data_IF_068648566848
#
_entry.id   IF_068648566848
#
_cell.length_a   1.000
_cell.length_b   1.000
_cell.length_c   1.000
_cell.angle_alpha   90.00
_cell.angle_beta   90.00
_cell.angle_gamma   90.00
#
_symmetry.space_group_name_H-M   'P 1'
#
loop_
_entity.id
_entity.type
_entity.pdbx_description
1 polymer ?
#
# COMPACT_ATOMS: atom_id res chain seq x y z
N UNK A 1 7.75 22.80 25.31
CA UNK A 1 7.32 20.93 24.46
C UNK A 1 6.51 21.89 23.87
N UNK A 2 6.91 21.37 21.86
CA UNK A 2 6.31 21.22 20.91
C UNK A 2 4.85 21.11 20.71
N UNK A 3 3.46 22.33 20.39
CA UNK A 3 2.46 22.25 20.56
C UNK A 3 2.19 20.47 19.59
N UNK A 4 1.72 19.95 20.31
CA UNK A 4 1.04 18.72 18.93
C UNK A 4 -0.09 18.78 18.63
N UNK A 5 -0.03 19.73 17.42
CA UNK A 5 -1.04 20.34 16.90
C UNK A 5 -2.47 18.32 16.36
N UNK A 6 -3.05 18.93 16.73
CA UNK A 6 -4.09 17.89 16.89
C UNK A 6 -5.00 18.04 15.75
N UNK A 7 -4.08 17.18 14.23
CA UNK A 7 -4.51 17.47 12.85
C UNK A 7 -6.31 16.73 12.95
N UNK A 8 -6.90 16.10 13.37
CA UNK A 8 -8.19 15.87 13.19
C UNK A 8 -9.12 17.19 13.60
N UNK A 9 -8.77 17.65 14.83
CA UNK A 9 -9.45 18.61 15.18
C UNK A 9 -9.51 19.56 14.53
N UNK A 10 -8.39 20.02 13.67
CA UNK A 10 -8.31 20.73 12.59
C UNK A 10 -9.33 20.59 11.46
N UNK A 11 -9.20 19.51 11.01
CA UNK A 11 -10.07 18.99 10.25
C UNK A 11 -11.52 18.91 10.48
N UNK A 12 -11.92 18.95 11.33
CA UNK A 12 -13.23 19.26 12.17
C UNK A 12 -13.70 20.41 12.02
N UNK A 13 -12.58 21.54 12.52
CA UNK A 13 -12.75 22.94 11.80
C UNK A 13 -13.04 23.58 11.04
N UNK A 14 -12.29 22.47 9.95
CA UNK A 14 -12.17 23.46 8.48
C UNK A 14 -13.34 22.89 8.09
N UNK A 15 -14.15 21.28 8.00
CA UNK A 15 -15.84 20.68 8.09
C UNK A 15 -16.44 21.71 8.11
N UNK A 16 -16.26 22.73 9.03
CA UNK A 16 -17.30 23.38 9.84
C UNK A 16 -18.22 24.69 8.95
N UNK A 17 -16.83 25.13 7.95
CA UNK A 17 -17.02 26.06 6.83
C UNK A 17 -18.68 25.23 5.70
N UNK A 18 -18.24 24.17 5.44
CA UNK A 18 -19.11 23.07 4.43
C UNK A 18 -20.50 22.56 5.37
N UNK A 19 -20.09 22.18 6.86
CA UNK A 19 -21.17 21.83 7.44
C UNK A 19 -21.26 21.62 8.66
N UNK A 20 -22.48 21.74 9.59
CA UNK A 20 -22.24 22.04 10.91
C UNK A 20 -21.72 20.78 11.85
N UNK A 21 -20.31 21.44 12.44
CA UNK A 21 -19.92 20.19 13.86
C UNK A 21 -20.13 20.74 14.33
N UNK A 22 -20.11 20.14 15.54
CA UNK A 22 -20.95 20.87 17.45
C UNK A 22 -20.44 19.51 18.06
N UNK A 23 -20.51 19.73 19.35
CA UNK A 23 -19.67 19.20 20.66
C UNK A 23 -21.22 18.12 20.65
N UNK A 24 -21.47 16.84 20.70
CA UNK A 24 -21.95 16.21 21.42
C UNK A 24 -22.64 15.96 22.77
N UNK A 25 -21.39 16.51 23.84
CA UNK A 25 -21.54 16.70 24.98
C UNK A 25 -20.23 17.36 25.59
N UNK A 26 -20.44 17.99 26.70
CA UNK A 26 -19.66 18.52 27.24
C UNK A 26 -18.33 18.44 27.17
N UNK A 27 -17.05 18.61 26.97
CA UNK A 27 -15.86 18.55 26.81
C UNK A 27 -15.10 19.28 27.66
N UNK A 28 -14.39 18.56 28.47
CA UNK A 28 -13.54 18.73 29.41
C UNK A 28 -11.45 18.52 29.58
N UNK A 29 -11.28 19.00 30.37
CA UNK A 29 -9.61 18.71 29.92
C UNK A 29 -9.73 17.72 31.07
N UNK A 30 -8.26 17.21 31.03
CA UNK A 30 -7.75 16.10 32.01
C UNK A 30 -8.48 16.70 33.48
N UNK A 31 -8.33 17.65 33.74
CA UNK A 31 -8.74 18.10 35.04
C UNK A 31 -10.73 18.75 35.34
N UNK A 32 -10.87 18.12 34.50
CA UNK A 32 -12.44 18.29 34.63
C UNK A 32 -12.90 19.57 34.84
N UNK A 33 -12.12 20.38 34.15
CA UNK A 33 -12.45 22.02 33.87
C UNK A 33 -13.38 21.92 32.30
N UNK A 34 -14.56 22.89 32.47
CA UNK A 34 -15.29 22.78 30.96
C UNK A 34 -14.28 23.70 30.23
N UNK A 35 -14.24 23.33 28.68
CA UNK A 35 -14.07 23.88 28.03
C UNK A 35 -14.70 24.31 26.59
N UNK A 36 -15.59 23.13 26.45
CA UNK A 36 -16.45 23.62 25.07
C UNK A 36 -18.06 22.76 25.55
N UNK A 37 -19.41 23.80 25.91
CA UNK A 37 -20.30 23.22 26.13
C UNK A 37 -20.81 22.38 24.90
N UNK A 38 -21.71 21.08 25.28
CA UNK A 38 -22.18 20.26 24.81
C UNK A 38 -23.46 21.53 23.35
N UNK A 39 -23.69 21.38 22.56
CA UNK A 39 -24.06 22.03 21.30
C UNK A 39 -23.49 23.24 20.56
N UNK A 40 -22.27 23.21 21.11
CA UNK A 40 -21.60 24.21 20.50
C UNK A 40 -20.67 24.12 19.45
N UNK A 41 -20.34 25.10 18.68
CA UNK A 41 -19.71 24.80 17.25
C UNK A 41 -18.29 24.56 17.76
N UNK A 42 -17.65 23.71 16.56
CA UNK A 42 -16.34 23.49 16.65
C UNK A 42 -15.47 23.86 15.73
N UNK A 43 -15.16 25.57 16.31
CA UNK A 43 -15.13 26.11 14.89
C UNK A 43 -13.79 26.81 15.62
N UNK A 44 -12.79 28.04 14.81
CA UNK A 44 -11.39 28.13 15.30
C UNK A 44 -11.29 28.38 16.59
N UNK A 45 -12.05 29.25 17.28
CA UNK A 45 -12.16 29.92 18.69
C UNK A 45 -12.41 28.68 19.64
N UNK A 46 -12.92 27.03 18.94
CA UNK A 46 -12.96 26.35 19.73
C UNK A 46 -11.82 25.56 19.68
N UNK A 47 -11.46 25.47 18.00
CA UNK A 47 -9.81 24.82 18.11
C UNK A 47 -9.13 25.45 19.02
N UNK A 48 -8.75 26.28 18.66
CA UNK A 48 -7.87 27.36 20.19
C UNK A 48 -7.71 27.01 21.26
N UNK A 49 -8.69 27.31 21.80
CA UNK A 49 -9.28 26.52 22.99
C UNK A 49 -8.59 25.09 23.17
N UNK A 50 -9.27 24.01 22.49
CA UNK A 50 -9.07 22.76 22.71
C UNK A 50 -7.54 22.05 22.56
N UNK A 51 -6.76 22.88 21.59
CA UNK A 51 -5.48 22.11 21.46
C UNK A 51 -4.74 22.87 22.85
N UNK A 52 -4.99 23.82 23.90
CA UNK A 52 -4.18 24.09 24.68
C UNK A 52 -3.95 23.18 25.83
N UNK A 53 -5.04 22.29 25.60
CA UNK A 53 -5.35 21.54 26.83
C UNK A 53 -5.07 19.76 26.47
N UNK A 54 -4.96 18.92 27.28
CA UNK A 54 -5.45 17.53 27.03
C UNK A 54 -6.57 17.79 27.57
N UNK A 55 -7.51 16.78 26.92
CA UNK A 55 -8.67 16.16 27.33
C UNK A 55 -9.00 15.13 27.95
N UNK A 56 -10.06 14.82 28.35
CA UNK A 56 -10.51 14.07 29.10
C UNK A 56 -11.14 12.60 28.59
N UNK A 57 -11.45 13.05 27.33
CA UNK A 57 -11.64 11.88 26.47
C UNK A 57 -11.42 12.43 24.49
N UNK A 58 -10.80 11.29 23.78
CA UNK A 58 -10.68 11.65 22.64
C UNK A 58 -11.90 13.22 21.78
N UNK A 59 -11.47 13.67 21.04
CA UNK A 59 -12.22 14.38 20.63
C UNK A 59 -13.18 13.71 19.67
N UNK A 60 -12.84 12.35 19.11
CA UNK A 60 -13.91 11.89 18.09
C UNK A 60 -14.58 11.47 18.44
N UNK A 61 -15.49 11.06 20.06
CA UNK A 61 -16.09 10.73 20.96
C UNK A 61 -17.39 11.73 21.20
N UNK A 62 -16.50 12.76 21.21
CA UNK A 62 -17.43 14.20 21.69
C UNK A 62 -18.03 15.24 20.73
N UNK A 63 -18.20 15.09 19.21
CA UNK A 63 -18.61 15.31 18.24
C UNK A 63 -19.73 14.93 17.32
N UNK A 64 -20.14 15.78 17.03
CA UNK A 64 -21.34 15.38 15.97
C UNK A 64 -21.30 16.20 14.84
N UNK A 65 -21.64 15.49 13.98
CA UNK A 65 -21.60 16.31 12.75
C UNK A 65 -23.06 15.99 11.89
N UNK A 66 -23.40 17.42 11.17
CA UNK A 66 -25.04 17.39 10.98
C UNK A 66 -25.47 16.56 10.15
N UNK A 67 -24.45 15.99 9.18
CA UNK A 67 -25.07 14.81 8.43
C UNK A 67 -23.90 13.57 8.41
N UNK A 68 -23.95 12.39 7.79
CA UNK A 68 -22.96 11.50 8.25
C UNK A 68 -23.52 10.58 6.90
N UNK A 69 -22.58 10.22 6.23
CA UNK A 69 -23.11 8.84 5.19
C UNK A 69 -23.40 7.70 6.08
N UNK A 70 -25.09 7.39 5.07
CA UNK A 70 -25.15 6.23 5.26
C UNK A 70 -24.76 5.29 4.26
N UNK A 71 -24.52 3.39 4.76
CA UNK A 71 -24.10 2.58 4.78
C UNK A 71 -24.85 2.50 2.84
N UNK A 72 -26.32 2.86 2.44
CA UNK A 72 -26.28 3.15 1.34
C UNK A 72 -25.97 4.58 0.62
N UNK A 73 -25.63 5.03 1.24
CA UNK A 73 -24.50 6.42 0.60
C UNK A 73 -23.28 5.91 0.30
N UNK A 74 -22.27 5.15 1.11
CA UNK A 74 -21.19 4.73 0.83
C UNK A 74 -21.13 3.83 -0.54
N UNK A 75 -22.15 2.63 -0.12
CA UNK A 75 -22.75 2.04 -1.47
C UNK A 75 -22.41 2.71 -2.73
N UNK A 76 -23.37 3.70 -2.88
CA UNK A 76 -23.65 4.92 -4.62
C UNK A 76 -23.02 5.17 -4.07
N UNK A 77 -21.65 5.88 -3.60
CA UNK A 77 -20.09 6.03 -3.80
C UNK A 77 -19.66 5.49 -4.63
N UNK A 78 -19.54 4.13 -3.96
CA UNK A 78 -18.68 3.10 -4.57
C UNK A 78 -19.03 2.67 -6.12
N UNK A 79 -20.39 2.73 -6.23
CA UNK A 79 -20.28 2.37 -7.64
C UNK A 79 -20.25 3.71 -8.63
N UNK A 80 -20.53 4.66 -8.00
CA UNK A 80 -20.24 5.85 -8.61
C UNK A 80 -18.72 5.96 -9.51
N UNK A 81 -17.54 5.20 -8.16
CA UNK A 81 -16.08 4.99 -8.96
C UNK A 81 -16.17 3.78 -9.96
N UNK A 82 -16.63 3.07 -9.56
CA UNK A 82 -16.90 1.30 -10.65
C UNK A 82 -17.28 1.78 -11.75
N UNK A 83 -18.18 2.56 -11.82
CA UNK A 83 -19.30 3.18 -12.92
C UNK A 83 -18.41 4.34 -14.07
N UNK A 84 -17.35 4.79 -13.64
CA UNK A 84 -16.08 5.86 -13.98
C UNK A 84 -15.05 4.89 -14.55
N UNK A 85 -14.39 3.50 -14.14
CA UNK A 85 -13.78 2.71 -14.88
C UNK A 85 -14.24 1.32 -15.48
N UNK A 86 -14.39 0.82 -16.68
CA UNK A 86 -14.82 0.13 -17.99
C UNK A 86 -14.04 -0.99 -17.27
N UNK A 87 -13.05 -1.02 -16.65
CA UNK A 87 -12.13 -2.11 -16.27
C UNK A 87 -12.56 -2.96 -14.92
N UNK A 88 -13.39 -2.01 -13.93
CA UNK A 88 -13.38 -2.73 -13.03
C UNK A 88 -15.08 -2.62 -12.62
N UNK A 89 -16.07 -2.43 -13.67
CA UNK A 89 -17.37 -2.66 -14.08
C UNK A 89 -17.44 -4.41 -14.70
N UNK A 90 -16.10 -4.36 -15.70
CA UNK A 90 -16.31 -5.56 -16.12
C UNK A 90 -15.73 -6.76 -14.95
N UNK A 91 -14.85 -6.38 -14.07
CA UNK A 91 -14.19 -7.13 -12.94
C UNK A 91 -15.66 -7.75 -12.26
N UNK A 92 -16.54 -6.60 -11.97
CA UNK A 92 -17.44 -6.83 -11.00
C UNK A 92 -18.45 -7.54 -11.77
N UNK A 93 -18.66 -7.96 -13.00
CA UNK A 93 -19.67 -8.45 -13.86
C UNK A 93 -19.24 -9.76 -14.10
N UNK A 94 -18.47 -9.87 -14.15
CA UNK A 94 -17.35 -11.59 -15.06
C UNK A 94 -17.76 -11.75 -13.25
N UNK A 95 -17.57 -11.34 -12.04
CA UNK A 95 -17.07 -11.92 -11.10
C UNK A 95 -18.40 -12.37 -10.27
N UNK A 96 -19.45 -11.69 -11.21
CA UNK A 96 -21.55 -11.59 -10.45
C UNK A 96 -21.45 -11.07 -8.84
N UNK A 97 -20.87 -10.07 -9.47
CA UNK A 97 -20.03 -9.53 -7.40
C UNK A 97 -21.72 -8.36 -7.27
N UNK A 98 -22.28 -7.76 -8.16
CA UNK A 98 -23.10 -6.57 -7.66
C UNK A 98 -23.73 -6.74 -6.82
N UNK A 99 -24.73 -7.81 -7.04
CA UNK A 99 -25.80 -8.39 -5.46
C UNK A 99 -25.12 -8.60 -4.13
N UNK A 100 -24.14 -9.31 -4.46
CA UNK A 100 -23.21 -9.90 -3.17
C UNK A 100 -22.89 -8.70 -2.39
N UNK A 101 -21.97 -7.45 -3.06
CA UNK A 101 -21.90 -6.34 -2.70
C UNK A 101 -22.42 -5.63 -2.04
N UNK A 102 -23.77 -4.95 -3.08
CA UNK A 102 -24.62 -4.87 -2.33
C UNK A 102 -25.64 -5.32 -0.69
N UNK A 103 -25.37 -6.26 -0.55
CA UNK A 103 -25.60 -7.38 0.56
C UNK A 103 -24.34 -6.86 1.77
N UNK A 104 -23.33 -7.14 1.05
CA UNK A 104 -22.53 -6.92 2.27
C UNK A 104 -22.38 -4.98 2.68
N UNK A 105 -23.04 -4.14 1.43
CA UNK A 105 -22.62 -2.94 1.97
C UNK A 105 -23.98 -2.47 2.94
N UNK A 106 -24.73 -2.64 2.46
CA UNK A 106 -25.97 -2.61 2.96
C UNK A 106 -26.30 -3.50 4.52
N UNK A 107 -25.88 -4.23 5.06
CA UNK A 107 -25.69 -5.19 6.36
C UNK A 107 -24.61 -4.74 6.83
N UNK A 108 -23.71 -3.76 6.61
CA UNK A 108 -22.60 -3.03 7.21
C UNK A 108 -22.65 -2.57 8.32
N UNK A 109 -23.65 -2.04 8.93
CA UNK A 109 -24.00 -1.79 10.40
C UNK A 109 -22.53 -0.68 10.83
N UNK A 110 -22.10 0.12 9.91
CA UNK A 110 -20.78 1.07 10.38
C UNK A 110 -21.03 1.85 11.29
N UNK A 111 -20.61 1.94 12.81
CA UNK A 111 -21.26 2.59 13.75
C UNK A 111 -20.45 3.84 13.47
N UNK A 112 -21.43 4.56 14.13
CA UNK A 112 -21.05 6.26 13.98
C UNK A 112 -19.93 7.01 13.90
N UNK A 113 -19.11 6.42 14.60
CA UNK A 113 -17.64 7.25 14.57
C UNK A 113 -17.33 6.90 13.73
N UNK A 114 -17.54 6.01 12.79
CA UNK A 114 -16.06 5.67 11.78
C UNK A 114 -17.26 5.90 10.10
N UNK A 115 -18.79 6.36 10.39
CA UNK A 115 -19.12 7.24 9.55
C UNK A 115 -19.24 8.44 9.28
N UNK A 116 -18.95 9.03 10.54
CA UNK A 116 -18.12 10.12 10.86
C UNK A 116 -17.10 10.75 10.43
N UNK A 117 -15.89 9.09 10.34
CA UNK A 117 -14.77 9.98 9.69
C UNK A 117 -14.47 9.61 8.02
N UNK A 118 -15.42 8.38 8.34
CA UNK A 118 -15.69 9.17 6.49
C UNK A 118 -15.99 9.72 6.11
N UNK A 119 -17.36 10.85 6.73
CA UNK A 119 -17.31 11.64 5.93
C UNK A 119 -16.33 13.25 6.03
N UNK A 120 -15.75 12.96 7.00
CA UNK A 120 -14.48 14.39 7.76
C UNK A 120 -13.70 13.50 5.96
N UNK A 121 -13.25 12.09 5.82
CA UNK A 121 -12.22 11.98 5.21
C UNK A 121 -12.82 12.54 3.44
N UNK A 122 -13.80 12.41 3.08
CA UNK A 122 -14.61 12.81 1.71
C UNK A 122 -14.36 14.18 1.12
N UNK A 123 -14.38 15.02 2.38
CA UNK A 123 -14.61 16.65 1.96
C UNK A 123 -12.63 16.99 2.46
N UNK A 124 -12.19 16.52 3.25
CA UNK A 124 -10.48 16.99 3.65
C UNK A 124 -9.83 16.49 2.85
N UNK A 125 -10.03 14.94 2.49
CA UNK A 125 -9.17 13.71 1.81
C UNK A 125 -9.98 13.14 0.49
N UNK A 126 -10.67 14.12 0.08
CA UNK A 126 -11.53 13.19 -0.82
C UNK A 126 -10.73 12.23 -2.06
N UNK A 127 -9.29 12.36 -2.10
CA UNK A 127 -8.05 11.21 -2.64
C UNK A 127 -8.49 9.53 -2.21
N UNK A 128 -8.21 10.02 -0.65
CA UNK A 128 -8.02 8.82 0.35
C UNK A 128 -9.35 8.23 0.24
N UNK A 129 -10.49 9.05 0.50
CA UNK A 129 -11.46 8.38 0.56
C UNK A 129 -11.87 7.92 -0.48
N UNK A 130 -11.83 7.90 -2.06
CA UNK A 130 -11.93 7.20 -2.97
C UNK A 130 -11.32 5.78 -2.93
N UNK A 131 -9.77 6.01 -2.29
CA UNK A 131 -8.69 4.82 -2.44
C UNK A 131 -9.54 3.77 -1.38
N UNK A 132 -10.33 4.03 -0.24
CA UNK A 132 -10.99 3.64 0.85
C UNK A 132 -12.11 3.08 -0.01
N UNK A 133 -13.08 3.35 -0.87
CA UNK A 133 -14.20 3.03 -1.50
C UNK A 133 -14.05 1.63 -2.20
N UNK A 134 -12.90 2.05 -3.03
CA UNK A 134 -12.23 0.90 -3.80
C UNK A 134 -11.76 -0.15 -2.64
N UNK A 135 -10.65 0.15 -1.82
CA UNK A 135 -10.21 -1.30 -0.66
C UNK A 135 -11.25 -1.93 0.09
N UNK A 136 -12.52 -0.85 0.06
CA UNK A 136 -13.79 -2.02 0.75
C UNK A 136 -14.22 -2.82 -0.33
N UNK A 137 -14.62 -2.37 -1.50
CA UNK A 137 -14.96 -3.46 -2.42
C UNK A 137 -14.26 -4.35 -2.78
N UNK A 138 -12.97 -3.91 -3.62
CA UNK A 138 -12.13 -5.38 -3.17
C UNK A 138 -11.40 -6.22 -2.85
N UNK A 139 -11.27 -5.64 -1.53
CA UNK A 139 -11.13 -6.87 -0.29
C UNK A 139 -11.92 -7.87 -0.20
N UNK A 140 -13.12 -7.30 -0.23
CA UNK A 140 -14.75 -7.59 -0.04
C UNK A 140 -14.82 -8.96 -1.32
N UNK A 141 -14.20 -8.57 -2.65
CA UNK A 141 -14.04 -9.27 -4.13
C UNK A 141 -13.73 -10.39 -3.58
N UNK A 142 -12.21 -10.24 -2.99
CA UNK A 142 -10.90 -11.20 -2.99
C UNK A 142 -12.01 -12.13 -1.95
N UNK A 143 -12.49 -11.59 -0.63
CA UNK A 143 -12.98 -12.74 0.43
C UNK A 143 -14.21 -13.58 -0.06
N UNK A 144 -14.72 -13.28 -1.07
CA UNK A 144 -15.64 -13.66 -1.55
C UNK A 144 -15.14 -15.19 -2.67
N UNK A 145 -14.08 -14.37 -3.05
CA UNK A 145 -13.74 -15.67 -4.27
C UNK A 145 -12.12 -16.87 -3.42
N UNK A 146 -12.36 -16.16 -1.97
CA UNK A 146 -11.92 -17.25 -1.44
C UNK A 146 -12.82 -18.11 -0.63
N UNK A 147 -13.84 -18.12 -0.97
CA UNK A 147 -14.86 -18.62 -0.59
C UNK A 147 -15.33 -18.33 1.32
N UNK A 148 -14.85 -17.57 1.80
CA UNK A 148 -15.26 -16.86 3.43
C UNK A 148 -16.70 -16.59 3.23
N UNK A 149 -17.12 -16.44 4.66
CA UNK A 149 -18.46 -16.65 4.91
C UNK A 149 -19.11 -15.09 4.86
N UNK A 150 -20.39 -15.25 4.85
CA UNK A 150 -21.03 -13.32 4.38
C UNK A 150 -20.33 -12.82 5.56
N UNK A 151 -20.05 -12.94 6.91
CA UNK A 151 -19.72 -12.02 8.10
C UNK A 151 -18.56 -11.38 7.72
N UNK A 152 -17.34 -13.12 7.44
CA UNK A 152 -16.12 -12.42 6.86
C UNK A 152 -15.74 -11.29 5.59
N UNK A 153 -16.77 -11.85 4.74
CA UNK A 153 -16.56 -11.05 3.26
C UNK A 153 -16.95 -9.48 4.20
N UNK A 154 -18.14 -9.17 5.07
CA UNK A 154 -18.38 -7.57 5.77
C UNK A 154 -17.24 -7.15 6.82
N UNK A 155 -16.50 -8.31 7.21
CA UNK A 155 -15.16 -7.86 8.01
C UNK A 155 -14.49 -7.32 6.78
N UNK A 156 -13.66 -7.52 6.06
CA UNK A 156 -13.07 -7.29 4.66
C UNK A 156 -13.12 -6.14 3.76
N UNK A 157 -14.66 -6.01 3.77
CA UNK A 157 -15.51 -4.94 3.42
C UNK A 157 -14.95 -3.50 4.27
N UNK A 158 -15.29 -3.67 5.96
CA UNK A 158 -15.54 -2.91 6.81
C UNK A 158 -13.16 -2.47 7.11
N UNK A 159 -12.90 -3.74 7.05
CA UNK A 159 -11.46 -3.27 6.96
C UNK A 159 -11.10 -3.10 6.02
N UNK A 160 -11.00 -3.21 4.69
CA UNK A 160 -10.64 -2.31 3.62
C UNK A 160 -11.18 -0.76 3.26
N UNK A 161 -12.69 -0.59 3.98
CA UNK A 161 -13.03 0.69 3.73
C UNK A 161 -12.40 1.71 4.86
N UNK A 162 -12.17 1.27 6.08
CA UNK A 162 -11.61 1.54 7.15
C UNK A 162 -9.49 1.98 7.29
N UNK A 163 -8.89 1.07 6.48
CA UNK A 163 -7.35 0.99 6.60
C UNK A 163 -6.93 2.28 6.81
N UNK A 164 -7.13 3.15 6.17
CA UNK A 164 -6.29 4.22 6.18
C UNK A 164 -7.18 5.65 6.68
N UNK A 165 -7.99 5.40 8.01
CA UNK A 165 -8.61 6.41 8.57
C UNK A 165 -7.61 7.40 9.76
N UNK A 166 -6.47 6.60 10.04
CA UNK A 166 -5.73 7.10 10.67
C UNK A 166 -4.52 8.38 9.74
N UNK A 167 -4.92 8.44 8.53
CA UNK A 167 -4.56 9.36 8.11
C UNK A 167 -4.76 10.70 8.50
N UNK A 168 -6.43 10.73 8.67
CA UNK A 168 -6.94 12.31 9.20
C UNK A 168 -6.37 12.79 10.52
N UNK A 169 -5.78 11.69 11.34
CA UNK A 169 -4.67 12.32 12.15
C UNK A 169 -3.70 12.77 11.85
N UNK A 170 -2.69 12.80 10.96
CA UNK A 170 -2.01 13.36 10.56
C UNK A 170 -1.66 14.30 9.80
N UNK A 171 -0.45 14.83 9.77
CA UNK A 171 -0.21 16.16 9.02
C UNK A 171 -0.29 16.02 7.55
N UNK A 172 -0.70 17.25 6.98
CA UNK A 172 -1.07 17.18 4.91
C UNK A 172 0.34 16.81 4.99
N UNK A 173 1.35 17.77 5.30
CA UNK A 173 2.83 17.53 4.72
C UNK A 173 3.64 16.31 4.71
N UNK A 174 3.32 15.15 5.21
CA UNK A 174 3.96 14.07 5.73
C UNK A 174 3.35 13.16 4.19
N UNK A 175 2.24 13.67 3.34
CA UNK A 175 2.17 12.68 2.10
C UNK A 175 2.49 13.65 1.04
N UNK A 176 2.90 14.79 1.29
CA UNK A 176 2.93 15.94 0.24
C UNK A 176 4.71 15.39 -0.15
N UNK A 177 5.70 15.35 0.58
CA UNK A 177 7.17 15.64 0.47
C UNK A 177 7.34 14.84 -0.44
N UNK A 178 7.97 14.37 -1.52
CA UNK A 178 8.42 13.56 -2.30
C UNK A 178 10.09 13.74 -2.23
N UNK A 179 11.16 12.98 -2.80
CA UNK A 179 11.18 11.78 -1.56
C UNK A 179 10.69 12.21 0.07
N UNK A 180 10.13 11.42 0.52
CA UNK A 180 9.93 11.50 2.26
C UNK A 180 11.04 11.41 2.69
N UNK A 181 10.93 12.37 3.93
CA UNK A 181 12.40 12.51 4.99
C UNK A 181 11.82 11.06 5.74
N UNK A 182 12.64 10.48 6.43
CA UNK A 182 12.63 9.36 7.44
C UNK A 182 11.85 9.90 8.68
N UNK A 183 11.66 10.91 8.61
CA UNK A 183 11.02 11.95 9.84
C UNK A 183 9.47 11.57 9.29
N UNK A 184 8.95 11.78 8.07
CA UNK A 184 7.76 11.67 7.47
C UNK A 184 7.50 10.31 7.74
N UNK A 185 8.07 9.72 6.90
CA UNK A 185 8.32 8.46 6.62
C UNK A 185 7.88 7.50 8.21
N UNK A 186 8.48 7.60 9.02
CA UNK A 186 8.05 7.32 10.53
C UNK A 186 6.73 7.85 10.84
N UNK A 187 6.28 9.08 10.71
CA UNK A 187 5.05 9.29 11.12
C UNK A 187 4.17 8.59 10.19
N UNK A 188 4.02 9.09 8.81
CA UNK A 188 3.38 8.22 7.88
C UNK A 188 2.80 6.99 8.66
N UNK A 189 3.61 5.94 8.82
CA UNK A 189 3.58 4.49 9.20
C UNK A 189 2.86 4.56 11.08
N UNK A 190 2.59 5.70 11.02
CA UNK A 190 1.57 5.90 12.84
C UNK A 190 0.32 5.48 12.37
N UNK A 191 -0.43 5.61 11.06
CA UNK A 191 -1.58 5.96 10.41
C UNK A 191 -2.20 4.52 10.67
N UNK A 192 -1.99 3.66 10.65
CA UNK A 192 -1.95 2.01 11.22
C UNK A 192 -2.21 1.65 12.16
N UNK A 193 -1.55 2.18 13.45
CA UNK A 193 -1.95 2.60 14.97
C UNK A 193 -2.83 3.15 15.32
N UNK A 194 -2.95 4.11 15.11
CA UNK A 194 -4.09 4.94 14.59
C UNK A 194 -5.55 4.81 14.32
N UNK A 195 -5.01 3.83 13.10
CA UNK A 195 -6.41 3.29 12.50
C UNK A 195 -7.22 2.09 13.35
N UNK A 196 -6.30 1.55 13.79
CA UNK A 196 -6.43 0.09 14.66
C UNK A 196 -7.42 0.60 15.89
N UNK A 197 -6.44 1.91 16.59
CA UNK A 197 -7.02 2.29 17.85
C UNK A 197 -8.76 3.02 17.55
N UNK A 198 -8.72 3.62 16.54
CA UNK A 198 -9.83 4.25 15.76
C UNK A 198 -11.10 3.52 15.85
N UNK A 199 -10.52 1.71 15.19
CA UNK A 199 -11.85 1.07 14.82
C UNK A 199 -12.46 0.01 16.49
N UNK A 200 -11.28 -0.13 17.15
CA UNK A 200 -11.43 -0.59 18.61
C UNK A 200 -12.06 -0.07 19.65
N UNK A 201 -11.98 0.98 19.34
CA UNK A 201 -12.54 2.38 20.62
C UNK A 201 -14.35 2.32 20.10
N UNK A 202 -14.48 2.26 18.78
CA UNK A 202 -16.01 2.54 18.03
C UNK A 202 -16.90 1.28 18.38
N UNK A 203 -16.25 0.21 18.63
CA UNK A 203 -16.62 -1.06 18.98
C UNK A 203 -16.75 -2.43 17.81
N UNK A 204 -16.38 -2.18 17.01
CA UNK A 204 -16.31 -2.80 16.03
C UNK A 204 -15.26 -4.39 16.14
N UNK A 205 -15.80 -5.73 15.73
CA UNK A 205 -14.35 -6.73 15.81
C UNK A 205 -12.88 -6.46 15.96
N UNK A 206 -12.15 -7.32 16.99
CA UNK A 206 -10.90 -6.79 16.86
C UNK A 206 -9.70 -7.12 15.53
N UNK A 207 -10.76 -8.55 15.15
CA UNK A 207 -10.12 -8.61 13.73
C UNK A 207 -9.87 -7.73 12.77
N UNK A 208 -11.02 -7.32 12.63
CA UNK A 208 -11.21 -5.68 11.74
C UNK A 208 -9.99 -4.68 12.25
N UNK A 209 -9.54 -4.12 13.38
CA UNK A 209 -8.49 -3.30 13.99
C UNK A 209 -7.36 -4.08 13.57
N UNK A 210 -7.00 -5.43 14.16
CA UNK A 210 -6.21 -6.16 13.70
C UNK A 210 -5.93 -6.06 11.94
N UNK A 211 -6.52 -6.30 11.31
CA UNK A 211 -6.56 -5.83 9.73
C UNK A 211 -5.87 -4.52 9.52
N UNK A 212 -6.75 -3.59 10.29
CA UNK A 212 -6.00 -2.02 9.64
C UNK A 212 -4.46 -2.10 10.33
N UNK A 213 -4.07 -2.99 11.18
CA UNK A 213 -2.63 -2.66 12.05
C UNK A 213 -1.94 -3.47 10.74
N UNK A 214 -2.03 -4.89 10.07
CA UNK A 214 -1.47 -5.38 9.30
C UNK A 214 -1.30 -5.02 7.91
N UNK A 215 -2.09 -4.10 7.70
CA UNK A 215 -2.27 -3.99 6.07
C UNK A 215 -1.56 -3.84 5.02
N UNK A 216 -0.15 -2.95 5.85
CA UNK A 216 1.25 -3.12 5.42
C UNK A 216 2.24 -4.43 5.73
N UNK A 217 1.91 -4.73 5.93
CA UNK A 217 2.51 -6.01 6.66
C UNK A 217 2.80 -7.14 5.45
N UNK A 218 3.96 -7.93 5.74
CA UNK A 218 4.23 -8.54 4.30
C UNK A 218 4.69 -9.61 4.85
N UNK A 219 4.25 -11.00 3.97
CA UNK A 219 4.69 -12.83 4.66
C UNK A 219 6.66 -12.34 4.67
N UNK A 220 7.21 -11.79 4.01
CA UNK A 220 8.54 -11.86 4.01
C UNK A 220 9.00 -10.47 4.86
N UNK A 221 8.36 -10.23 5.97
CA UNK A 221 8.73 -9.38 7.06
C UNK A 221 9.14 -7.89 6.34
N UNK A 222 9.38 -7.85 5.36
CA UNK A 222 9.87 -6.27 4.71
C UNK A 222 8.59 -5.35 5.16
N UNK A 223 7.58 -5.19 5.18
CA UNK A 223 5.87 -4.68 5.37
C UNK A 223 6.73 -3.60 6.97
N UNK A 224 5.52 -3.47 7.58
CA UNK A 224 5.12 -2.29 8.40
C UNK A 224 3.63 -2.59 9.25
N UNK A 225 3.90 -1.69 10.69
CA UNK A 225 5.10 -1.27 11.55
C UNK A 225 5.66 -2.22 12.42
N UNK A 226 5.36 -3.72 12.47
CA UNK A 226 5.49 -4.73 13.39
C UNK A 226 6.75 -5.86 12.58
N UNK A 227 6.77 -5.80 11.49
CA UNK A 227 7.21 -6.85 10.65
C UNK A 227 7.20 -8.31 10.92
N UNK A 228 5.81 -8.89 11.85
CA UNK A 228 5.61 -10.24 12.11
C UNK A 228 6.34 -11.37 10.98
N UNK A 229 6.54 -12.16 11.70
CA UNK A 229 6.78 -13.32 10.88
C UNK A 229 4.82 -14.05 10.14
N UNK A 230 5.02 -14.24 9.08
CA UNK A 230 4.13 -15.11 8.39
C UNK A 230 2.93 -16.06 9.24
N UNK A 231 3.42 -16.60 10.04
CA UNK A 231 2.61 -17.14 10.76
C UNK A 231 1.85 -16.34 12.27
N UNK A 232 2.13 -15.04 12.32
CA UNK A 232 1.32 -14.13 13.37
C UNK A 232 0.00 -13.42 12.79
N UNK A 233 0.44 -13.10 11.13
CA UNK A 233 -0.12 -12.41 10.64
C UNK A 233 -1.44 -12.26 10.36
N UNK A 234 -2.92 -11.78 10.74
CA UNK A 234 -4.30 -12.17 10.13
C UNK A 234 -4.25 -12.22 8.98
N UNK A 235 -5.43 -12.89 8.43
CA UNK A 235 -5.65 -13.05 6.85
C UNK A 235 -6.47 -11.91 6.65
N UNK A 236 -7.36 -11.28 7.47
CA UNK A 236 -7.63 -9.84 7.00
C UNK A 236 -6.94 -8.97 6.58
N UNK A 237 -5.97 -8.31 7.25
CA UNK A 237 -4.64 -7.60 6.95
C UNK A 237 -4.08 -8.11 5.46
N UNK A 238 -3.67 -9.28 5.24
CA UNK A 238 -3.06 -9.56 3.86
C UNK A 238 -4.38 -9.46 2.76
N UNK A 239 -5.41 -9.50 3.15
CA UNK A 239 -7.04 -9.45 1.82
C UNK A 239 -6.58 -7.20 1.88
N UNK A 240 -7.08 -6.83 2.62
CA UNK A 240 -6.52 -5.50 2.32
C UNK A 240 -5.33 -5.04 1.65
N UNK A 241 -3.96 -5.48 2.16
CA UNK A 241 -2.61 -5.29 1.89
C UNK A 241 -3.02 -5.85 0.17
N UNK A 242 -3.60 -6.69 -0.30
CA UNK A 242 -3.34 -7.38 -1.78
C UNK A 242 -4.31 -6.31 -2.07
N UNK A 243 -5.60 -5.61 -2.05
CA UNK A 243 -6.47 -4.75 -2.30
C UNK A 243 -5.68 -3.46 -2.24
N UNK A 244 -5.04 -2.79 -1.44
CA UNK A 244 -4.28 -1.90 -1.39
C UNK A 244 -3.16 -1.78 -2.31
N UNK A 245 -2.52 -2.57 -2.84
CA UNK A 245 -1.49 -2.93 -3.94
C UNK A 245 -2.26 -2.97 -5.22
N UNK A 246 -3.02 -3.52 -5.61
CA UNK A 246 -3.86 -3.06 -6.57
C UNK A 246 -4.09 -2.33 -6.72
N UNK A 247 -4.82 -1.18 -5.92
CA UNK A 247 -5.34 0.36 -6.13
C UNK A 247 -3.94 0.91 -6.51
N UNK A 248 -3.29 0.48 -6.04
CA UNK A 248 -1.95 1.57 -6.47
C UNK A 248 -0.94 1.18 -7.93
N UNK A 249 -1.10 0.06 -8.21
CA UNK A 249 -0.97 -0.36 -9.16
C UNK A 249 -1.82 0.39 -10.59
N UNK A 250 -2.95 0.09 -10.26
CA UNK A 250 -3.99 0.75 -11.03
C UNK A 250 -4.35 2.28 -11.34
N UNK A 251 -3.36 3.17 -10.06
CA UNK A 251 -3.63 4.31 -10.09
C UNK A 251 -2.67 5.40 -10.86
N UNK A 252 -1.71 4.56 -10.85
CA UNK A 252 0.19 4.78 -11.47
C UNK A 252 0.77 5.53 -10.30
N UNK A 253 0.29 5.32 -9.19
CA UNK A 253 2.18 5.49 -8.25
C UNK A 253 3.11 4.26 -8.39
N UNK A 254 2.72 3.71 -9.09
CA UNK A 254 3.91 2.18 -8.95
C UNK A 254 3.81 1.57 -10.13
N UNK A 255 3.29 2.06 -11.20
CA UNK A 255 2.73 1.38 -12.86
C UNK A 255 4.03 1.77 -13.68
N UNK A 256 4.46 0.65 -14.21
CA UNK A 256 5.10 0.84 -15.48
C UNK A 256 4.61 1.75 -16.52
N UNK A 257 3.17 1.86 -16.81
CA UNK A 257 2.36 2.23 -17.63
C UNK A 257 1.56 2.38 -17.12
N UNK A 258 0.32 3.35 -17.87
CA UNK A 258 -0.55 4.14 -17.15
C UNK A 258 -2.18 3.25 -17.66
N UNK A 259 -2.17 2.62 -15.45
CA UNK A 259 -3.00 2.42 -14.51
C UNK A 259 -4.50 1.17 -15.75
N UNK A 260 -3.81 0.50 -15.99
CA UNK A 260 -4.98 -0.51 -16.11
C UNK A 260 -4.68 -2.21 -15.28
N UNK A 261 -5.71 -2.66 -14.81
CA UNK A 261 -5.86 -3.73 -13.71
C UNK A 261 -4.79 -4.88 -14.73
N UNK A 262 -5.29 -4.86 -15.76
CA UNK A 262 -4.44 -5.91 -16.21
C UNK A 262 -2.84 -6.16 -16.14
N UNK A 263 -2.51 -4.11 -15.96
CA UNK A 263 -0.95 -4.07 -15.76
C UNK A 263 -0.18 -4.77 -14.45
N UNK A 264 -1.09 -5.15 -13.09
CA UNK A 264 -1.51 -5.50 -12.12
C UNK A 264 -0.95 -6.74 -12.34
N UNK A 265 -1.01 -7.89 -12.92
CA UNK A 265 -0.75 -8.95 -13.08
C UNK A 265 0.39 -9.49 -13.09
N UNK A 266 1.21 -9.14 -13.45
CA UNK A 266 3.21 -9.24 -13.80
C UNK A 266 3.92 -8.86 -12.29
N UNK A 267 2.83 -8.07 -11.65
CA UNK A 267 3.28 -7.78 -10.02
C UNK A 267 3.14 -8.64 -9.42
N UNK A 268 1.78 -9.10 -9.57
CA UNK A 268 1.42 -9.91 -8.41
C UNK A 268 2.21 -11.25 -8.77
N UNK A 269 1.89 -12.02 -9.75
CA UNK A 269 2.93 -12.95 -10.13
C UNK A 269 4.17 -12.89 -9.99
N UNK A 270 5.44 -11.79 -9.91
CA UNK A 270 6.37 -12.11 -9.30
C UNK A 270 6.34 -11.67 -7.60
N UNK A 271 5.13 -11.47 -6.89
CA UNK A 271 5.05 -11.06 -5.68
C UNK A 271 4.16 -12.18 -4.83
N UNK A 272 4.13 -13.20 -5.79
CA UNK A 272 3.36 -14.14 -5.09
C UNK A 272 4.10 -14.99 -3.38
N UNK A 273 5.19 -14.81 -3.17
CA UNK A 273 5.55 -15.33 -1.90
C UNK A 273 5.39 -14.11 -0.61
N UNK A 274 5.49 -12.71 -1.23
CA UNK A 274 4.98 -11.62 0.00
C UNK A 274 3.96 -11.71 0.18
N UNK A 275 2.61 -12.43 -0.04
CA UNK A 275 1.17 -12.91 0.08
C UNK A 275 0.81 -13.85 0.41
N UNK A 276 -0.22 -14.20 1.33
CA UNK A 276 -1.15 -15.34 1.89
C UNK A 276 -1.31 -15.94 0.18
N UNK A 277 -0.65 -17.59 -0.12
CA UNK A 277 -1.23 -18.08 -0.65
C UNK A 277 -2.45 -18.26 -1.48
N UNK A 278 -3.04 -18.62 -0.50
CA UNK A 278 -4.57 -18.59 -0.71
C UNK A 278 -5.78 -17.35 -1.57
N UNK A 279 -5.00 -16.37 -0.68
CA UNK A 279 -5.54 -14.30 -1.14
C UNK A 279 -4.57 -14.18 -2.73
N UNK A 280 -3.65 -14.51 -2.88
CA UNK A 280 -3.04 -14.43 -4.05
C UNK A 280 -3.81 -15.61 -5.15
N UNK A 281 -4.36 -15.90 -4.55
CA UNK A 281 -4.64 -17.29 -6.15
C UNK A 281 -6.10 -16.84 -5.94
N UNK A 282 -6.63 -16.81 -5.04
CA UNK A 282 -8.13 -15.63 -5.26
C UNK A 282 -8.16 -14.26 -5.66
N UNK A 283 -7.31 -13.69 -5.99
CA UNK A 283 -6.92 -12.46 -6.41
C UNK A 283 -6.71 -12.91 -8.22
N UNK A 284 -5.31 -13.35 -8.07
CA UNK A 284 -5.52 -13.99 -9.45
C UNK A 284 -6.50 -14.80 -10.77
N UNK A 285 -7.45 -15.33 -9.80
CA UNK A 285 -8.56 -15.93 -10.49
C UNK A 285 -9.58 -14.80 -10.87
N UNK A 286 -9.72 -13.67 -9.81
CA UNK A 286 -10.28 -12.77 -10.27
C UNK A 286 -9.91 -11.81 -11.68
N UNK A 287 -8.60 -11.75 -11.25
CA UNK A 287 -7.67 -10.77 -12.55
C UNK A 287 -8.28 -11.43 -14.12
N UNK A 288 -8.09 -13.15 -13.93
CA UNK A 288 -7.97 -13.85 -15.32
C UNK A 288 -9.29 -13.99 -15.95
N UNK A 289 -10.27 -13.90 -14.90
CA UNK A 289 -11.90 -13.72 -15.44
C UNK A 289 -12.08 -12.22 -15.86
N UNK A 290 -11.50 -11.54 -16.05
CA UNK A 290 -11.87 -10.48 -16.88
C UNK A 290 -10.75 -10.51 -18.43
N UNK A 291 -11.57 -10.67 -19.12
CA UNK A 291 -11.41 -10.85 -20.19
C UNK A 291 -10.25 -9.33 -20.94
N UNK A 292 -9.69 -9.01 -19.60
CA UNK A 292 -8.59 -7.46 -20.32
C UNK A 292 -8.05 -7.78 -21.74
N UNK A 293 -7.87 -8.40 -22.13
CA UNK A 293 -6.78 -8.26 -23.62
C UNK A 293 -7.88 -7.57 -24.36
N UNK A 294 -8.67 -7.06 -24.46
CA UNK A 294 -9.96 -6.32 -25.66
C UNK A 294 -10.08 -4.64 -25.11
N UNK A 295 -10.18 -4.28 -23.90
CA UNK A 295 -10.38 -2.86 -23.52
C UNK A 295 -9.54 -1.85 -23.98
N UNK A 296 -9.04 -1.61 -25.63
CA UNK A 296 -8.11 -0.83 -26.21
C UNK A 296 -7.46 0.05 -25.59
N UNK A 297 -6.10 0.40 -26.43
CA UNK A 297 -5.56 1.69 -26.44
C UNK A 297 -4.57 2.76 -25.57
N UNK A 298 -4.38 2.54 -24.19
CA UNK A 298 -3.26 3.87 -23.90
C UNK A 298 -2.12 3.44 -24.44
N UNK A 299 -1.56 3.94 -24.86
CA UNK A 299 0.30 3.83 -25.54
C UNK A 299 0.63 4.03 -23.68
N UNK A 300 1.55 2.88 -23.92
CA UNK A 300 2.50 3.13 -22.67
C UNK A 300 3.15 3.91 -22.82
N UNK A 301 3.35 4.64 -21.50
CA UNK A 301 4.19 5.18 -21.52
C UNK A 301 5.62 5.08 -22.24
N UNK A 302 6.14 4.05 -22.01
CA UNK A 302 7.09 3.51 -22.75
C UNK A 302 6.87 2.19 -23.30
N UNK A 303 7.11 2.12 -24.93
CA UNK A 303 6.79 1.45 -25.76
C UNK A 303 8.13 0.21 -25.43
N UNK A 304 7.06 -1.08 -24.95
CA UNK A 304 8.09 -1.93 -25.23
C UNK A 304 9.66 -2.45 -25.99
N UNK A 305 10.56 -2.40 -25.64
CA UNK A 305 11.75 -2.51 -26.62
C UNK A 305 12.70 -3.45 -25.87
N UNK A 306 12.62 -4.59 -26.87
CA UNK A 306 13.20 -5.83 -26.74
C UNK A 306 14.81 -5.89 -26.43
N UNK A 307 15.26 -4.86 -26.84
CA UNK A 307 16.90 -4.59 -26.21
C UNK A 307 16.94 -4.22 -25.38
N UNK A 308 15.96 -3.37 -24.77
CA UNK A 308 15.94 -2.70 -23.28
C UNK A 308 15.45 -4.21 -22.36
N UNK A 309 14.50 -5.06 -22.81
CA UNK A 309 14.57 -6.47 -21.86
C UNK A 309 15.43 -7.14 -21.74
N UNK A 310 16.07 -7.27 -22.73
CA UNK A 310 17.05 -8.10 -22.64
C UNK A 310 18.19 -7.58 -21.90
N UNK A 311 19.09 -6.12 -22.35
CA UNK A 311 19.41 -5.62 -21.40
C UNK A 311 19.96 -5.55 -20.09
N UNK A 312 18.30 -5.57 -19.74
CA UNK A 312 17.93 -5.57 -18.18
C UNK A 312 17.92 -7.16 -17.55
N UNK A 313 17.48 -7.80 -18.46
CA UNK A 313 17.71 -9.43 -18.09
C UNK A 313 18.75 -9.70 -18.09
N UNK A 314 20.38 -9.61 -18.27
CA UNK A 314 21.58 -9.70 -17.86
C UNK A 314 21.90 -9.02 -16.53
N UNK A 315 21.78 -7.50 -16.89
CA UNK A 315 21.64 -6.91 -15.39
C UNK A 315 21.21 -7.86 -14.43
N UNK A 316 19.89 -7.95 -14.35
CA UNK A 316 19.34 -8.47 -13.09
C UNK A 316 20.02 -10.32 -12.83
N UNK A 317 20.22 -10.68 -13.48
CA UNK A 317 21.08 -12.00 -13.36
C UNK A 317 22.40 -11.52 -12.52
N UNK A 318 23.11 -10.67 -12.93
CA UNK A 318 24.19 -10.48 -12.32
C UNK A 318 24.11 -9.77 -11.14
N UNK A 319 23.35 -9.25 -10.77
CA UNK A 319 22.93 -8.47 -9.33
C UNK A 319 22.43 -9.15 -8.15
N UNK A 320 21.43 -10.29 -9.14
CA UNK A 320 21.19 -11.63 -7.85
C UNK A 320 21.80 -12.74 -7.51
N UNK A 321 22.63 -13.20 -8.48
CA UNK A 321 23.31 -14.16 -8.58
C UNK A 321 24.03 -14.79 -6.83
N UNK A 322 24.69 -13.44 -6.40
CA UNK A 322 25.16 -13.15 -5.03
C UNK A 322 24.49 -13.28 -4.00
N UNK A 323 23.43 -13.04 -4.01
CA UNK A 323 22.40 -12.71 -2.67
C UNK A 323 22.23 -13.45 -2.12
N UNK A 324 22.96 -14.92 -2.57
CA UNK A 324 22.33 -16.59 -1.65
C UNK A 324 23.65 -16.55 -0.96
N UNK A 325 24.77 -16.06 -1.51
CA UNK A 325 25.99 -16.23 -0.38
C UNK A 325 26.00 -14.94 0.16
N UNK A 326 25.89 -13.82 0.19
CA UNK A 326 25.82 -13.00 0.66
C UNK A 326 24.57 -13.39 2.15
N UNK A 327 23.21 -13.87 1.70
CA UNK A 327 22.30 -13.79 2.85
C UNK A 327 23.10 -14.93 4.09
N UNK A 328 23.70 -15.48 3.42
CA UNK A 328 23.80 -16.80 3.99
C UNK A 328 24.89 -16.61 5.18
N UNK A 329 26.46 -15.77 4.96
CA UNK A 329 26.92 -14.88 5.73
C UNK A 329 26.65 -13.95 6.54
N UNK A 330 25.25 -13.04 6.29
CA UNK A 330 25.03 -12.37 7.04
C UNK A 330 24.23 -13.15 8.66
N UNK A 331 23.19 -14.13 7.91
CA UNK A 331 22.80 -14.89 8.67
C UNK A 331 24.16 -15.57 9.87
N UNK A 332 25.20 -16.05 9.36
CA UNK A 332 26.10 -16.84 10.08
C UNK A 332 26.54 -16.22 10.85
N UNK A 333 26.41 -14.29 11.01
CA UNK A 333 27.26 -13.69 11.75
C UNK A 333 26.63 -13.15 12.76
N UNK A 334 25.32 -14.01 12.99
CA UNK A 334 24.09 -13.59 14.17
C UNK A 334 24.32 -12.17 14.85
N UNK A 335 24.25 -11.25 13.65
CA UNK A 335 23.86 -9.63 14.25
C UNK A 335 22.24 -9.26 13.63
N UNK A 336 21.87 -9.13 15.26
CA UNK A 336 20.49 -8.53 14.96
C UNK A 336 20.23 -7.34 13.77
N UNK A 337 20.58 -6.44 14.36
CA UNK A 337 20.91 -5.54 13.44
C UNK A 337 20.85 -6.05 11.60
N UNK A 338 21.39 -6.90 10.91
CA UNK A 338 21.96 -6.94 9.72
C UNK A 338 20.65 -8.30 9.32
N UNK A 339 19.83 -8.87 10.40
CA UNK A 339 19.10 -10.01 9.89
C UNK A 339 17.38 -9.29 8.98
N UNK A 340 17.64 -8.10 9.16
CA UNK A 340 16.42 -7.85 8.29
C UNK A 340 16.96 -7.36 7.13
N UNK A 341 18.13 -7.10 6.56
CA UNK A 341 18.66 -7.15 5.37
C UNK A 341 19.21 -8.52 4.66
N UNK A 342 19.48 -9.62 5.22
CA UNK A 342 19.40 -10.85 4.85
C UNK A 342 18.14 -11.62 4.46
N UNK A 343 16.85 -11.10 5.23
CA UNK A 343 15.35 -11.26 4.70
C UNK A 343 15.07 -10.77 3.52
N UNK A 344 15.83 -9.51 3.04
CA UNK A 344 15.41 -9.13 1.90
C UNK A 344 15.83 -9.24 1.04
N UNK A 345 17.51 -9.96 1.21
CA UNK A 345 17.70 -10.72 0.20
C UNK A 345 17.42 -12.23 0.13
N UNK A 346 16.80 -12.66 0.69
CA UNK A 346 16.00 -14.26 0.76
C UNK A 346 14.84 -14.06 -0.01
N UNK A 347 13.88 -12.70 0.23
CA UNK A 347 12.74 -12.81 -0.41
C UNK A 347 13.35 -12.09 -1.54
N UNK A 348 14.17 -11.36 -2.36
CA UNK A 348 14.27 -11.24 -3.67
C UNK A 348 14.54 -12.67 -4.26
N UNK A 349 15.54 -13.22 -3.59
CA UNK A 349 16.02 -14.81 -4.36
C UNK A 349 14.60 -15.61 -4.19
N UNK A 350 13.48 -15.53 -3.46
CA UNK A 350 12.87 -16.44 -3.76
C UNK A 350 11.51 -15.69 -4.85
N UNK A 351 11.58 -14.22 -4.92
CA UNK A 351 10.79 -13.62 -5.89
C UNK A 351 11.38 -14.10 -7.28
N UNK A 352 12.75 -13.82 -7.75
CA UNK A 352 13.71 -14.41 -8.56
C UNK A 352 13.48 -16.04 -9.15
N UNK A 353 13.08 -16.67 -8.42
CA UNK A 353 12.97 -18.42 -8.31
C UNK A 353 11.27 -18.25 -8.71
N UNK A 354 10.65 -17.57 -8.20
CA UNK A 354 9.19 -18.06 -8.51
C UNK A 354 8.50 -16.95 -9.51
N UNK A 355 9.36 -15.98 -9.95
CA UNK A 355 8.82 -15.49 -11.28
C UNK A 355 9.19 -15.77 -12.71
N UNK A 356 9.86 -16.84 -12.53
CA UNK A 356 10.73 -17.33 -13.85
C UNK A 356 11.54 -16.35 -14.90
N UNK A 357 11.42 -15.49 -13.98
CA UNK A 357 12.54 -14.39 -14.71
C UNK A 357 14.25 -14.75 -15.06
N UNK A 358 14.77 -15.60 -14.26
CA UNK A 358 15.88 -16.80 -14.22
C UNK A 358 16.26 -18.09 -14.85
N UNK A 359 14.69 -18.36 -15.45
CA UNK A 359 14.23 -19.60 -16.37
C UNK A 359 15.22 -19.60 -17.67
N UNK A 360 16.33 -20.64 -17.64
CA UNK A 360 17.06 -20.34 -18.88
C UNK A 360 16.07 -20.47 -20.04
N UNK A 361 15.11 -21.14 -20.13
CA UNK A 361 14.06 -21.25 -21.32
C UNK A 361 13.16 -19.68 -21.74
N UNK A 362 13.40 -18.89 -20.19
CA UNK A 362 12.80 -17.62 -20.53
C UNK A 362 13.85 -17.08 -21.16
N UNK A 363 15.89 -17.08 -20.85
CA UNK A 363 16.39 -16.39 -21.52
C UNK A 363 16.53 -16.75 -23.11
N UNK A 364 16.16 -18.09 -23.53
CA UNK A 364 16.18 -18.50 -24.56
C UNK A 364 15.53 -18.28 -25.57
N UNK A 365 14.49 -18.18 -25.47
CA UNK A 365 13.09 -17.34 -25.71
C UNK A 365 13.38 -15.87 -25.91
N UNK A 366 13.73 -15.13 -24.94
CA UNK A 366 14.55 -13.99 -25.62
C UNK A 366 15.79 -13.99 -26.23
N UNK A 367 16.44 -14.83 -26.08
CA UNK A 367 17.54 -14.65 -27.00
C UNK A 367 17.38 -14.88 -28.37
N UNK A 368 16.67 -15.11 -28.88
CA UNK A 368 16.01 -15.89 -30.11
C UNK A 368 15.44 -14.92 -31.13
N UNK A 369 14.68 -15.03 -32.13
CA UNK A 369 14.81 -14.39 -33.31
C UNK A 369 13.52 -13.81 -32.90
N UNK A 370 13.25 -13.22 -32.32
CA UNK A 370 11.70 -12.60 -31.61
C UNK A 370 11.29 -10.97 -32.37
N UNK A 371 10.14 -11.20 -33.06
CA UNK A 371 9.61 -10.12 -34.00
C UNK A 371 8.49 -9.19 -33.01
N UNK A 372 8.95 -8.23 -31.91
CA UNK A 372 8.47 -7.76 -31.25
C UNK A 372 7.04 -6.78 -31.60
N UNK A 373 6.75 -6.40 -33.04
CA UNK A 373 5.40 -6.51 -33.80
C UNK A 373 4.16 -7.79 -33.55
N UNK A 374 4.68 -9.30 -33.58
CA UNK A 374 3.70 -10.06 -32.98
C UNK A 374 2.74 -9.98 -32.06
N UNK A 375 1.81 -10.06 -31.98
CA UNK A 375 0.99 -9.26 -30.60
C UNK A 375 0.99 -10.42 -29.74
N UNK A 376 1.49 -11.40 -29.35
CA UNK A 376 1.49 -12.54 -28.73
C UNK A 376 2.92 -12.27 -27.77
N UNK A 377 4.08 -12.30 -29.06
CA UNK A 377 5.13 -11.49 -28.68
C UNK A 377 5.38 -10.37 -27.59
N UNK A 378 4.42 -9.36 -28.13
CA UNK A 378 4.37 -8.13 -27.29
C UNK A 378 4.16 -7.64 -26.06
N UNK A 379 2.70 -8.88 -26.30
CA UNK A 379 2.10 -9.07 -24.63
C UNK A 379 3.09 -10.01 -23.52
N UNK A 380 3.63 -10.73 -24.16
CA UNK A 380 4.73 -11.55 -23.58
C UNK A 380 6.14 -10.60 -22.87
N UNK A 381 6.63 -9.92 -24.04
CA UNK A 381 7.73 -8.99 -23.72
C UNK A 381 7.16 -7.39 -22.47
N UNK A 382 5.88 -7.06 -22.80
CA UNK A 382 4.87 -6.35 -21.66
C UNK A 382 5.10 -6.59 -20.61
N UNK A 383 4.25 -7.78 -20.22
CA UNK A 383 4.62 -8.78 -19.09
C UNK A 383 6.02 -8.53 -18.37
N UNK A 384 7.06 -9.09 -18.69
CA UNK A 384 8.62 -9.36 -18.95
C UNK A 384 8.62 -7.78 -18.27
N UNK A 385 8.81 -6.60 -18.76
CA UNK A 385 9.85 -5.27 -19.13
C UNK A 385 9.04 -5.20 -17.45
N UNK A 386 7.54 -4.78 -17.33
CA UNK A 386 6.97 -4.64 -15.89
C UNK A 386 7.88 -5.42 -15.15
N UNK A 387 7.44 -7.00 -15.16
CA UNK A 387 8.32 -7.74 -13.76
C UNK A 387 9.96 -7.26 -13.44
N UNK A 388 10.39 -7.10 -15.02
CA UNK A 388 12.06 -6.48 -14.78
C UNK A 388 11.90 -5.04 -13.80
N UNK A 389 11.16 -4.19 -14.34
CA UNK A 389 11.30 -2.87 -13.15
C UNK A 389 10.83 -2.97 -12.08
N UNK A 390 10.25 -3.83 -11.63
CA UNK A 390 9.68 -4.19 -9.96
C UNK A 390 11.01 -4.38 -9.35
N UNK A 391 11.35 -5.23 -10.12
CA UNK A 391 12.70 -6.21 -9.55
C UNK A 391 13.77 -5.54 -9.27
N UNK A 392 13.90 -4.26 -10.20
CA UNK A 392 15.21 -3.41 -9.84
C UNK A 392 14.77 -2.56 -8.70
N UNK A 393 13.37 -2.03 -8.39
CA UNK A 393 12.96 -1.50 -7.46
C UNK A 393 13.22 -1.83 -6.28
N UNK A 394 13.00 -3.30 -6.31
CA UNK A 394 13.40 -4.32 -5.48
C UNK A 394 14.82 -4.42 -4.69
N UNK A 395 15.70 -4.04 -5.65
CA UNK A 395 17.15 -4.40 -5.51
C UNK A 395 17.37 -3.08 -5.16
N UNK A 396 17.13 -1.91 -5.75
CA UNK A 396 17.10 -0.50 -5.18
C UNK A 396 16.99 -0.29 -3.69
N UNK A 397 15.79 -0.86 -3.14
CA UNK A 397 15.43 -0.82 -1.54
C UNK A 397 16.36 -1.53 -1.13
N UNK A 398 16.82 -2.65 -1.46
CA UNK A 398 18.13 -3.44 -0.75
C UNK A 398 19.42 -2.53 -0.60
N UNK A 399 19.82 -2.44 -1.74
CA UNK A 399 20.62 -0.77 -1.67
C UNK A 399 20.58 0.05 -0.49
N UNK A 400 20.02 0.45 -0.46
CA UNK A 400 19.52 1.88 0.72
C UNK A 400 19.57 0.95 2.49
N UNK A 401 18.82 -0.18 2.34
CA UNK A 401 19.15 -0.93 3.91
C UNK A 401 20.76 -1.04 3.73
N UNK A 402 21.05 -1.92 2.69
CA UNK A 402 22.86 -2.12 2.81
C UNK A 402 23.12 -1.02 3.39
N UNK A 403 22.93 0.28 2.42
CA UNK A 403 23.66 1.29 2.94
C UNK A 403 23.93 1.97 4.36
N UNK A 404 22.69 1.63 4.81
CA UNK A 404 22.47 2.07 6.21
C UNK A 404 23.06 1.27 6.97
N UNK A 405 23.30 -0.01 6.58
CA UNK A 405 24.02 -1.63 7.43
C UNK A 405 25.53 -1.01 7.73
N UNK A 406 25.72 -0.58 6.46
CA UNK A 406 27.73 -0.04 6.16
C UNK A 406 27.87 0.92 7.38
N UNK A 407 26.96 1.63 7.11
CA UNK A 407 27.50 2.88 8.05
C UNK A 407 27.26 2.83 9.25
N UNK A 408 26.06 1.86 9.75
CA UNK A 408 26.16 1.99 10.97
C UNK A 408 27.54 0.55 11.49
N UNK A 409 28.10 -0.24 10.74
CA UNK A 409 28.83 -1.10 10.91
C UNK A 409 30.57 -0.15 10.79
N UNK A 410 30.74 1.13 9.93
CA UNK A 410 31.72 1.46 9.81
C UNK A 410 32.54 1.68 11.17
N UNK A 411 31.85 1.37 12.18
CA UNK A 411 32.51 1.42 13.60
C UNK A 411 33.25 0.07 14.10
N UNK A 412 33.36 -0.89 12.91
CA UNK A 412 33.50 -2.19 13.51
C UNK A 412 34.28 -2.68 12.22
N UNK A 413 35.94 -3.05 12.06
CA UNK A 413 35.97 -3.99 10.92
C UNK A 413 36.41 -5.14 11.00
N UNK A 414 35.28 -5.39 10.13
CA UNK A 414 35.53 -7.15 9.43
C UNK A 414 35.69 -7.63 7.99
N UNK A 415 35.94 -8.60 7.67
CA UNK A 415 35.98 -9.08 6.25
C UNK A 415 34.66 -9.11 5.40
N UNK A 416 33.31 -9.88 6.46
CA UNK A 416 31.89 -9.85 6.01
C UNK A 416 31.77 -8.37 5.37
N UNK A 417 32.14 -7.30 5.78
CA UNK A 417 32.15 -5.94 5.53
C UNK A 417 32.45 -5.54 3.90
N UNK A 418 33.44 -5.91 3.24
CA UNK A 418 34.19 -5.96 2.06
C UNK A 418 33.43 -6.30 1.06
N UNK A 419 33.14 -7.42 1.34
CA UNK A 419 32.22 -8.16 0.18
C UNK A 419 31.05 -7.63 0.27
N UNK A 420 30.41 -7.05 1.20
CA UNK A 420 28.78 -6.15 1.72
C UNK A 420 29.31 -5.69 0.50
N UNK A 421 30.22 -4.40 1.00
CA UNK A 421 30.58 -2.92 0.40
C UNK A 421 30.94 -3.15 -1.68
N UNK A 422 31.76 -4.04 -1.45
CA UNK A 422 31.73 -4.16 -3.40
C UNK A 422 30.65 -4.41 -3.84
N UNK A 423 29.68 -5.66 -3.58
CA UNK A 423 28.40 -5.70 -3.48
C UNK A 423 27.81 -4.44 -3.98
N UNK A 424 27.63 -3.61 -2.80
CA UNK A 424 26.90 -2.78 -3.16
C UNK A 424 27.48 -1.76 -3.88
N UNK A 425 28.73 -1.01 -4.06
CA UNK A 425 28.94 -0.58 -4.95
C UNK A 425 28.58 -0.56 -6.91
N UNK A 426 29.04 -2.20 -6.60
CA UNK A 426 28.32 -2.71 -8.14
C UNK A 426 26.72 -2.72 -8.19
N UNK A 427 25.86 -2.85 -7.34
CA UNK A 427 24.60 -2.67 -7.54
C UNK A 427 23.91 -1.12 -7.51
N UNK A 428 25.05 0.10 -7.00
CA UNK A 428 24.68 1.16 -7.00
C UNK A 428 25.31 1.53 -8.56
N UNK A 429 26.15 1.10 -9.54
CA UNK A 429 26.42 1.31 -10.75
C UNK A 429 25.41 0.53 -11.71
N UNK A 430 25.08 -0.32 -11.80
CA UNK A 430 24.36 -1.61 -12.25
C UNK A 430 23.01 -0.63 -12.68
N UNK A 431 22.10 -0.31 -11.32
CA UNK A 431 20.55 0.13 -11.26
C UNK A 431 20.86 1.32 -11.92
N UNK A 432 21.84 2.08 -11.93
CA UNK A 432 21.97 3.53 -12.48
C UNK A 432 22.07 3.16 -14.03
N UNK A 433 22.69 2.22 -14.49
CA UNK A 433 22.69 1.94 -15.58
C UNK A 433 20.97 1.66 -16.33
N UNK A 434 20.40 0.48 -15.41
CA UNK A 434 19.34 -0.39 -15.73
C UNK A 434 18.02 0.76 -15.36
N UNK A 435 17.92 1.84 -14.47
CA UNK A 435 16.99 2.79 -14.51
C UNK A 435 17.13 3.81 -16.07
N UNK A 436 18.86 4.26 -15.95
CA UNK A 436 18.58 5.15 -17.31
C UNK A 436 18.10 4.16 -18.59
N UNK A 437 18.19 3.01 -19.05
CA UNK A 437 17.25 2.17 -20.33
C UNK A 437 15.89 2.98 -20.17
N UNK A 438 15.29 3.24 -18.72
CA UNK A 438 13.94 2.65 -19.08
C UNK A 438 13.45 4.41 -19.04
N UNK A 439 14.50 5.50 -18.76
CA UNK A 439 14.33 7.25 -18.81
C UNK A 439 15.22 7.86 -18.68
N UNK A 440 15.83 8.22 -20.65
CA UNK A 440 16.78 8.58 -21.00
C UNK A 440 17.11 10.36 -20.62
N UNK A 441 16.03 10.49 -20.15
CA UNK A 441 16.07 12.32 -20.01
C UNK A 441 16.09 12.77 -17.93
N UNK A 442 16.17 11.50 -17.49
CA UNK A 442 16.31 11.55 -16.02
C UNK A 442 18.15 11.54 -15.89
N UNK A 443 18.20 12.62 -15.06
CA UNK A 443 20.03 12.71 -14.91
C UNK A 443 20.12 11.51 -13.80
N UNK A 444 21.09 11.08 -13.58
CA UNK A 444 21.64 9.66 -12.75
C UNK A 444 21.81 11.04 -11.23
N UNK A 445 21.72 11.90 -11.12
CA UNK A 445 21.64 12.82 -9.71
C UNK A 445 20.60 12.65 -9.13
N UNK A 446 19.07 12.38 -10.05
CA UNK A 446 17.31 12.20 -9.56
C UNK A 446 17.61 11.04 -8.90
N UNK A 447 18.43 9.61 -9.29
CA UNK A 447 18.46 8.27 -8.09
C UNK A 447 19.15 8.61 -7.19
N UNK A 448 20.42 9.44 -6.84
CA UNK A 448 21.11 9.88 -5.93
C UNK A 448 20.34 9.53 -4.20
N UNK A 449 19.41 10.47 -4.34
CA UNK A 449 19.23 10.82 -3.16
C UNK A 449 17.71 10.93 -2.56
N UNK A 450 16.89 9.99 -3.76
CA UNK A 450 15.43 9.64 -3.36
C UNK A 450 15.91 8.15 -2.67
#
# INVERSE_FOLDING_TARGET
MPEQTNHYLQRLTELNDTQEVTASEDIFNQFGVLLIAKGSRINSKAQAQLQRHQLKKDIDDQVSLETTFSDKQIYQKTLAILDQSPELNNLQQQNQFEDPFRHICLSGNLPLQMRQKLTVMSHQLPEQFQHSLFNGWASSLIAKEMGLAPEDCREAYICGLLHDVGLLHLSPDVQTQTPLSEENWRALQSHVIIGQRCADTSGLPSTIGRGILEHHERLDQTGYPTRKAATMLGPLGQIVASSDLLHNLCTNELSYSKGSIHEALPYFKIHRSSFNESIHSALMRILSRSELDQIDNKQSVQPVNLERVRAINSQLLSLLAPLADLSSEIVASKRTESLSVATMMQSIISLRDNSGISDGQLNDWLMSELDPTDSDNYSCLKEIDAMQYELLWLVKRLGWNLKNLLESSASKSEPATAELNSYYERLKEQLTLAFGLYNPEIKPSDHQDA
#
